data_IF_361868235326
#
_entry.id   IF_361868235326
#
_cell.length_a   1.000
_cell.length_b   1.000
_cell.length_c   1.000
_cell.angle_alpha   90.00
_cell.angle_beta   90.00
_cell.angle_gamma   90.00
#
_symmetry.space_group_name_H-M   'P 1'
#
loop_
_entity.id
_entity.type
_entity.pdbx_description
1 polymer ?
#
# COMPACT_ATOMS: atom_id res chain seq x y z
N UNK A 1 41.26 14.30 25.95
CA UNK A 1 41.32 13.82 24.80
C UNK A 1 39.90 13.98 24.16
N UNK A 2 40.36 14.62 22.91
CA UNK A 2 39.09 15.39 22.12
C UNK A 2 38.11 14.54 21.76
N UNK A 3 37.12 14.92 21.93
CA UNK A 3 35.36 14.75 20.96
C UNK A 3 35.79 14.56 19.62
N UNK A 4 35.50 13.32 19.04
CA UNK A 4 36.23 13.44 17.91
C UNK A 4 34.72 13.38 17.03
N UNK A 5 33.97 14.44 16.59
CA UNK A 5 32.88 14.52 15.49
C UNK A 5 32.74 13.82 14.83
N UNK A 6 31.62 12.46 14.66
CA UNK A 6 31.70 11.72 13.42
C UNK A 6 30.52 12.69 12.91
N UNK A 7 30.85 13.06 12.08
CA UNK A 7 30.07 13.52 11.03
C UNK A 7 29.05 12.51 10.23
N UNK A 8 28.02 12.06 10.36
CA UNK A 8 27.66 10.95 9.54
C UNK A 8 26.77 11.57 8.66
N UNK A 9 26.92 11.15 7.24
CA UNK A 9 25.95 11.50 6.37
C UNK A 9 25.06 11.27 6.25
N UNK A 10 23.91 11.93 5.90
CA UNK A 10 22.55 11.64 5.55
C UNK A 10 21.80 10.38 4.61
N UNK A 11 21.72 9.26 5.58
CA UNK A 11 21.09 8.09 4.41
C UNK A 11 21.10 6.73 5.48
N UNK A 12 21.71 6.62 6.54
CA UNK A 12 22.17 5.11 6.81
C UNK A 12 22.11 4.82 8.33
N UNK A 13 21.96 5.79 8.85
CA UNK A 13 21.58 5.43 10.59
C UNK A 13 20.11 4.91 10.49
N UNK A 14 20.99 4.10 11.99
CA UNK A 14 19.50 3.14 12.63
C UNK A 14 19.19 3.82 13.53
N UNK A 15 19.60 4.94 14.14
CA UNK A 15 19.22 5.30 14.94
C UNK A 15 18.24 6.62 14.40
N UNK A 16 17.43 7.15 13.58
CA UNK A 16 16.56 7.35 13.49
C UNK A 16 15.00 6.51 13.29
N UNK A 17 14.13 7.25 13.34
CA UNK A 17 12.42 6.65 12.72
C UNK A 17 12.37 6.78 11.19
N UNK A 18 12.67 5.59 10.09
CA UNK A 18 12.12 6.19 8.75
C UNK A 18 10.82 6.74 8.83
N UNK A 19 10.66 7.53 7.77
CA UNK A 19 9.47 8.45 7.42
C UNK A 19 8.54 7.32 6.66
N UNK A 20 7.39 7.49 6.73
CA UNK A 20 6.05 6.95 6.25
C UNK A 20 5.70 8.21 5.22
N UNK A 21 6.03 7.72 3.78
CA UNK A 21 5.30 8.88 2.76
C UNK A 21 3.85 7.90 1.93
N UNK A 22 3.55 6.60 2.44
CA UNK A 22 2.50 5.63 2.02
C UNK A 22 2.73 5.19 0.99
N UNK A 23 4.40 5.71 -0.18
CA UNK A 23 3.98 4.66 -1.28
C UNK A 23 5.04 3.89 -1.20
N UNK A 24 5.99 3.23 -0.13
CA UNK A 24 6.39 2.43 0.12
C UNK A 24 6.90 1.71 1.14
N UNK A 25 5.21 1.08 1.59
CA UNK A 25 4.96 0.56 2.84
C UNK A 25 6.09 -1.13 3.11
N UNK A 26 6.29 -1.53 2.41
CA UNK A 26 7.33 -2.78 2.34
C UNK A 26 8.49 -2.35 3.13
N UNK A 27 9.42 -1.29 2.29
CA UNK A 27 10.53 -0.57 2.82
C UNK A 27 10.93 0.21 4.24
N UNK A 28 9.12 0.69 4.48
CA UNK A 28 8.95 1.45 5.53
C UNK A 28 8.93 0.35 6.83
N UNK A 29 7.53 -0.81 6.80
CA UNK A 29 7.48 -1.62 7.76
C UNK A 29 9.06 -2.18 7.79
N UNK A 30 9.76 -2.92 7.05
CA UNK A 30 11.05 -3.35 7.02
C UNK A 30 12.12 -2.33 8.22
N UNK A 31 12.02 -1.46 7.80
CA UNK A 31 13.19 -0.18 8.37
C UNK A 31 12.48 0.00 9.79
N UNK A 32 11.14 0.37 9.88
CA UNK A 32 10.66 0.53 11.25
C UNK A 32 11.04 -0.63 11.78
N UNK A 33 10.91 -2.08 11.49
CA UNK A 33 11.19 -3.12 12.24
C UNK A 33 12.67 -3.33 12.74
N UNK A 34 13.34 -3.05 12.08
CA UNK A 34 14.94 -2.74 12.46
C UNK A 34 14.95 -1.65 13.64
N UNK A 35 14.78 -0.28 13.46
CA UNK A 35 14.88 0.73 14.23
C UNK A 35 14.03 0.38 15.40
N UNK A 36 13.20 -0.09 15.39
CA UNK A 36 12.30 -0.64 17.14
C UNK A 36 13.08 -1.84 17.49
N UNK A 37 13.91 -2.48 16.90
CA UNK A 37 14.52 -3.85 17.30
C UNK A 37 15.96 -3.36 18.04
N UNK A 38 16.67 -2.23 16.95
CA UNK A 38 17.64 -1.36 17.59
C UNK A 38 17.87 -0.98 19.00
N UNK A 39 16.13 -0.42 18.81
CA UNK A 39 16.15 0.22 20.63
C UNK A 39 15.84 -0.52 21.77
N UNK A 40 15.11 -1.51 21.33
CA UNK A 40 15.22 -2.67 22.18
C UNK A 40 14.13 -3.65 21.78
N UNK A 41 15.24 -5.01 21.20
CA UNK A 41 14.50 -6.08 20.63
C UNK A 41 13.46 -7.13 21.16
N UNK A 42 12.88 -7.08 21.98
CA UNK A 42 11.70 -7.15 22.43
C UNK A 42 10.31 -6.68 21.81
N UNK A 43 10.96 -5.64 21.98
CA UNK A 43 9.86 -4.26 21.92
C UNK A 43 8.73 -4.46 20.44
N UNK A 44 9.32 -4.81 19.83
CA UNK A 44 8.81 -4.83 18.24
C UNK A 44 8.02 -6.47 18.73
N UNK A 45 8.11 -7.22 19.32
CA UNK A 45 7.28 -8.54 19.66
C UNK A 45 6.26 -7.73 20.78
N UNK A 46 6.50 -7.04 21.81
CA UNK A 46 5.45 -6.57 22.40
C UNK A 46 4.35 -6.11 21.58
N UNK A 47 5.21 -4.83 20.70
CA UNK A 47 3.80 -4.28 19.84
C UNK A 47 3.10 -4.90 19.18
N UNK A 48 3.33 -6.20 18.48
CA UNK A 48 2.94 -6.95 17.45
C UNK A 48 1.99 -7.95 17.97
N UNK A 49 1.91 -8.60 19.48
CA UNK A 49 1.85 -9.87 20.12
C UNK A 49 0.85 -9.74 21.67
N UNK A 50 1.20 -8.14 21.90
CA UNK A 50 1.10 -7.99 23.14
C UNK A 50 1.88 -8.39 24.43
N UNK A 51 1.71 -8.47 25.14
CA UNK A 51 2.43 -8.62 26.47
C UNK A 51 2.21 -9.99 26.58
N UNK A 52 2.03 -10.94 25.93
CA UNK A 52 1.88 -12.46 25.89
C UNK A 52 2.15 -12.78 24.19
N UNK A 53 3.35 -13.63 24.20
CA UNK A 53 4.27 -14.86 23.24
C UNK A 53 2.91 -15.55 23.23
N UNK A 54 2.18 -15.72 21.56
CA UNK A 54 0.77 -16.52 21.51
C UNK A 54 2.17 -18.42 21.57
N UNK A 55 1.76 -19.04 22.02
CA UNK A 55 2.62 -20.71 21.75
C UNK A 55 1.17 -21.35 22.10
N UNK A 56 1.34 -22.55 21.03
CA UNK A 56 0.25 -23.47 21.27
C UNK A 56 1.10 -25.16 22.00
N UNK A 57 0.77 -25.25 22.52
CA UNK A 57 0.94 -26.58 23.61
C UNK A 57 1.12 -27.39 22.52
N UNK A 58 1.94 -28.90 22.13
CA UNK A 58 1.93 -29.86 21.63
C UNK A 58 1.38 -30.67 22.82
N UNK A 59 0.11 -31.26 22.79
CA UNK A 59 -0.46 -32.26 24.14
C UNK A 59 0.09 -33.40 24.16
N UNK A 60 0.43 -33.68 22.72
CA UNK A 60 1.23 -34.75 22.20
C UNK A 60 2.87 -34.66 22.75
N UNK A 61 3.71 -33.63 22.46
CA UNK A 61 5.17 -33.74 22.79
C UNK A 61 5.01 -33.23 24.04
N UNK A 62 4.40 -32.41 24.62
CA UNK A 62 4.39 -31.31 25.78
C UNK A 62 5.51 -30.14 25.15
N UNK A 63 5.83 -29.97 23.94
CA UNK A 63 6.81 -28.58 23.82
C UNK A 63 5.96 -27.51 23.07
N UNK A 64 6.69 -26.38 23.73
CA UNK A 64 6.11 -24.60 23.50
C UNK A 64 6.39 -24.72 22.12
N UNK A 65 4.90 -24.40 20.82
CA UNK A 65 4.93 -24.27 19.45
C UNK A 65 4.70 -22.84 19.75
N UNK A 66 6.30 -21.92 18.99
CA UNK A 66 5.59 -20.51 18.42
C UNK A 66 4.42 -20.72 17.65
N UNK A 67 3.47 -19.67 17.71
CA UNK A 67 2.65 -19.44 17.10
C UNK A 67 2.98 -19.02 15.73
N UNK A 68 2.93 -19.42 14.74
CA UNK A 68 3.68 -18.95 13.30
C UNK A 68 3.04 -17.22 13.38
N UNK A 69 4.17 -16.32 12.84
CA UNK A 69 3.86 -14.66 12.76
C UNK A 69 3.13 -14.56 11.68
N UNK A 70 2.01 -13.94 11.69
CA UNK A 70 1.09 -13.49 10.33
C UNK A 70 1.63 -11.80 10.49
N UNK A 71 2.77 -11.53 9.81
CA UNK A 71 2.96 -10.28 9.57
C UNK A 71 1.73 -9.54 8.80
N UNK A 72 1.31 -8.64 9.18
CA UNK A 72 -0.26 -7.75 8.55
C UNK A 72 0.12 -7.26 7.65
N UNK A 73 1.74 -7.33 6.36
CA UNK A 73 1.73 -7.41 5.49
C UNK A 73 0.08 -7.26 4.08
N UNK A 74 -0.38 -8.46 4.54
CA UNK A 74 -1.78 -8.18 3.76
C UNK A 74 -2.31 -7.19 3.46
N UNK A 75 -2.59 -5.73 4.85
CA UNK A 75 -2.69 -4.74 4.11
C UNK A 75 -2.32 -3.88 2.97
N UNK A 76 -0.97 -4.16 2.95
CA UNK A 76 -0.16 -3.15 1.94
C UNK A 76 -0.33 -4.52 0.88
N UNK A 77 0.10 -5.55 0.69
CA UNK A 77 -0.58 -6.09 -0.72
C UNK A 77 -1.95 -6.11 -1.46
N UNK A 78 -2.81 -6.24 -0.34
CA UNK A 78 -4.05 -5.96 -0.76
C UNK A 78 -4.33 -4.80 -1.21
N UNK A 79 -4.28 -3.78 -0.57
CA UNK A 79 -3.79 -2.41 -1.40
C UNK A 79 -2.91 -2.18 -2.78
N UNK A 80 -2.01 -2.79 -2.31
CA UNK A 80 -1.33 -2.72 -4.06
C UNK A 80 -1.66 -3.49 -5.20
N UNK A 81 -2.39 -4.87 -4.97
CA UNK A 81 -3.16 -5.51 -5.45
C UNK A 81 -4.35 -4.77 -5.77
N UNK A 82 -4.98 -4.36 -5.34
CA UNK A 82 -6.23 -3.34 -5.48
C UNK A 82 -6.20 -2.30 -6.69
N UNK A 83 -4.97 -1.28 -6.06
CA UNK A 83 -3.94 -0.61 -6.93
C UNK A 83 -4.39 -0.73 -8.40
N UNK A 84 -2.65 -1.79 -8.60
CA UNK A 84 -2.74 -2.91 -10.17
C UNK A 84 -4.40 -3.00 -10.76
N UNK A 85 -5.29 -3.56 -10.05
CA UNK A 85 -6.21 -3.85 -10.52
C UNK A 85 -7.27 -3.08 -11.16
N UNK A 86 -7.02 -2.05 -10.14
CA UNK A 86 -7.72 -0.11 -10.79
C UNK A 86 -7.42 0.36 -12.10
N UNK A 87 -5.73 0.11 -11.87
CA UNK A 87 -5.11 0.92 -13.16
C UNK A 87 -5.44 0.42 -14.20
N UNK A 88 -5.21 -1.37 -14.28
CA UNK A 88 -5.99 -1.99 -15.52
C UNK A 88 -7.21 -1.94 -15.69
N UNK A 89 -7.82 -1.58 -15.05
CA UNK A 89 -9.31 -1.29 -15.78
C UNK A 89 -9.28 0.03 -16.11
N UNK A 90 -8.75 0.98 -15.31
CA UNK A 90 -8.46 1.94 -15.90
C UNK A 90 -8.32 2.43 -17.54
N UNK A 91 -6.74 1.84 -17.85
CA UNK A 91 -6.09 1.62 -18.74
C UNK A 91 -6.76 1.35 -20.13
N UNK A 92 -7.85 0.12 -19.66
CA UNK A 92 -8.59 -0.59 -20.70
C UNK A 92 -10.08 -0.24 -20.89
N UNK A 93 -10.04 0.71 -20.05
CA UNK A 93 -11.90 1.46 -19.81
C UNK A 93 -12.01 2.18 -21.40
N UNK A 94 -13.09 1.63 -21.59
CA UNK A 94 -13.63 1.49 -22.84
C UNK A 94 -15.84 1.86 -22.26
N UNK A 95 -16.18 2.45 -23.14
CA UNK A 95 -17.77 2.56 -23.18
C UNK A 95 -17.90 1.16 -23.73
N UNK A 96 -19.31 0.54 -23.04
CA UNK A 96 -19.75 -1.13 -23.71
C UNK A 96 -21.08 -0.48 -24.70
N UNK A 97 -21.44 -1.59 -25.41
CA UNK A 97 -22.24 -1.45 -26.68
C UNK A 97 -23.24 -1.47 -25.89
N UNK A 98 -24.53 -0.17 -26.24
CA UNK A 98 -25.52 0.06 -25.79
C UNK A 98 -25.77 0.89 -24.44
N UNK A 99 -24.30 0.87 -23.87
CA UNK A 99 -24.41 2.09 -22.64
C UNK A 99 -24.62 3.47 -22.93
N UNK A 100 -25.29 3.85 -22.32
CA UNK A 100 -25.26 5.58 -22.27
C UNK A 100 -24.12 6.30 -21.55
N UNK A 101 -24.01 7.65 -21.83
CA UNK A 101 -23.03 8.61 -21.49
C UNK A 101 -22.64 8.40 -19.58
N UNK A 102 -24.05 8.76 -19.38
CA UNK A 102 -24.00 8.90 -17.58
C UNK A 102 -23.80 7.72 -16.82
N UNK A 103 -24.43 6.72 -17.68
CA UNK A 103 -23.68 4.94 -17.04
C UNK A 103 -21.86 5.07 -16.91
N UNK A 104 -21.59 5.43 -18.46
CA UNK A 104 -20.26 5.04 -18.44
C UNK A 104 -19.29 6.21 -17.55
N UNK A 105 -19.69 7.32 -17.44
CA UNK A 105 -19.19 8.47 -16.94
C UNK A 105 -19.11 7.67 -15.57
N UNK A 106 -20.11 7.31 -14.68
CA UNK A 106 -20.44 6.84 -13.18
C UNK A 106 -19.43 5.82 -13.06
N UNK A 107 -19.67 4.78 -13.98
CA UNK A 107 -17.80 3.36 -14.19
C UNK A 107 -16.46 4.19 -13.89
N UNK A 108 -16.48 5.18 -14.85
CA UNK A 108 -15.31 6.05 -14.64
C UNK A 108 -14.50 6.80 -13.67
N UNK A 109 -15.88 7.39 -13.27
CA UNK A 109 -15.77 8.46 -11.75
C UNK A 109 -15.61 7.53 -10.94
N UNK A 110 -16.12 6.27 -10.40
CA UNK A 110 -16.13 5.27 -9.77
C UNK A 110 -14.30 4.65 -9.25
N UNK A 111 -13.86 4.25 -10.12
CA UNK A 111 -12.50 4.12 -10.60
C UNK A 111 -11.03 5.08 -10.19
N UNK A 112 -11.48 6.05 -10.85
CA UNK A 112 -10.61 7.21 -10.28
C UNK A 112 -10.99 8.02 -9.31
N UNK A 113 -12.05 8.12 -8.91
CA UNK A 113 -12.59 8.12 -6.98
C UNK A 113 -11.46 7.05 -6.04
N UNK A 114 -11.68 5.32 -6.34
CA UNK A 114 -10.97 4.61 -6.10
C UNK A 114 -9.86 4.72 -5.77
N UNK A 115 -8.76 4.83 -6.84
CA UNK A 115 -7.57 5.22 -7.40
C UNK A 115 -7.09 6.19 -6.32
N UNK A 116 -7.83 7.31 -6.39
CA UNK A 116 -7.28 8.49 -5.73
C UNK A 116 -7.53 8.42 -4.11
N UNK A 117 -8.79 7.72 -3.26
CA UNK A 117 -8.65 6.93 -1.95
C UNK A 117 -7.53 6.45 -1.71
N UNK A 118 -6.58 5.69 -2.78
CA UNK A 118 -5.77 4.54 -2.81
C UNK A 118 -4.35 5.14 -2.35
N UNK A 119 -4.84 7.06 -2.79
CA UNK A 119 -3.24 7.69 -2.84
C UNK A 119 -2.85 7.38 -4.26
N UNK A 120 -3.35 7.16 -5.17
CA UNK A 120 -2.85 7.47 -6.33
C UNK A 120 -3.76 8.33 -7.59
N UNK A 121 -3.47 9.74 -7.10
CA UNK A 121 -4.54 10.91 -7.97
C UNK A 121 -4.12 10.66 -9.24
N UNK A 122 -5.11 10.84 -10.24
CA UNK A 122 -4.63 10.96 -11.86
C UNK A 122 -4.80 12.59 -11.54
N UNK A 123 -3.89 12.81 -12.91
CA UNK A 123 -3.58 14.70 -13.30
C UNK A 123 -5.14 14.29 -14.21
N UNK A 124 -5.56 16.16 -14.22
CA UNK A 124 -6.83 16.03 -14.77
C UNK A 124 -6.56 16.05 -16.19
N UNK A 125 -5.50 16.56 -16.78
CA UNK A 125 -5.19 16.35 -18.38
C UNK A 125 -4.94 14.75 -18.92
N UNK A 126 -4.49 13.86 -18.02
CA UNK A 126 -5.05 12.37 -18.15
C UNK A 126 -6.45 11.71 -17.77
N UNK A 127 -7.12 12.41 -17.20
CA UNK A 127 -8.52 12.29 -16.64
C UNK A 127 -9.18 12.04 -18.31
N UNK A 128 -9.03 13.66 -18.96
CA UNK A 128 -9.72 13.71 -20.20
C UNK A 128 -9.20 13.51 -21.15
N UNK A 129 -7.91 13.00 -21.17
CA UNK A 129 -7.15 12.30 -22.52
C UNK A 129 -7.85 10.80 -22.66
N UNK A 130 -8.09 10.42 -21.23
CA UNK A 130 -8.47 9.02 -21.15
C UNK A 130 -10.14 8.53 -21.27
N UNK A 131 -10.90 9.89 -21.19
CA UNK A 131 -11.77 9.82 -21.10
C UNK A 131 -12.22 9.79 -22.77
N UNK A 132 -11.77 10.52 -23.21
CA UNK A 132 -11.85 10.75 -24.56
C UNK A 132 -11.62 9.74 -25.54
N UNK A 133 -10.59 8.92 -25.11
CA UNK A 133 -10.30 7.60 -25.86
C UNK A 133 -11.44 6.59 -25.69
N UNK A 134 -11.50 6.59 -24.47
CA UNK A 134 -13.26 5.67 -23.83
C UNK A 134 -14.28 5.41 -24.88
N UNK A 135 -14.43 7.03 -25.07
CA UNK A 135 -15.53 6.91 -26.52
C UNK A 135 -15.59 5.83 -27.30
N UNK A 136 -16.37 5.71 -27.89
CA UNK A 136 -16.73 4.89 -29.53
C UNK A 136 -16.29 6.05 -31.05
N UNK A 137 -15.61 5.38 -31.72
CA UNK A 137 -15.58 6.37 -33.01
C UNK A 137 -16.72 7.56 -33.25
N UNK A 138 -17.75 6.23 -33.43
CA UNK A 138 -19.02 6.67 -33.57
C UNK A 138 -19.88 7.70 -32.99
N UNK A 139 -19.37 7.41 -31.53
CA UNK A 139 -20.12 8.83 -30.96
C UNK A 139 -20.49 10.05 -31.28
N UNK A 140 -21.58 10.91 -30.90
CA UNK A 140 -21.58 12.01 -31.16
C UNK A 140 -22.78 12.33 -30.05
N UNK A 141 -22.12 14.05 -29.49
CA UNK A 141 -23.18 14.64 -28.16
C UNK A 141 -24.55 14.06 -29.05
N UNK A 142 -25.46 14.07 -28.29
CA UNK A 142 -27.03 14.42 -28.70
C UNK A 142 -27.06 15.81 -28.40
N UNK A 143 -27.07 16.58 -28.81
CA UNK A 143 -27.96 18.29 -28.98
C UNK A 143 -29.06 17.81 -28.84
#
# INVERSE_FOLDING_TARGET
>A
MALQKLVVAKGQSTNRPPLFDGFNCPYWSTRMLIYIRAINYEMWDIIIDGPFIPSTLNVVTNEMIPKQRIIHEETCQVKESKIALLTYNYEMFKMEPGEDITRMLDRFTNITNKLSQLGKPILEYEVVKRLIRSLPKNWKPKV
#
